data_IF_017614174784
#
_entry.id   IF_017614174784
#
_cell.length_a   1.000
_cell.length_b   1.000
_cell.length_c   1.000
_cell.angle_alpha   90.00
_cell.angle_beta   90.00
_cell.angle_gamma   90.00
#
_symmetry.space_group_name_H-M   'P 1'
#
loop_
_entity.id
_entity.type
_entity.pdbx_description
1 polymer ?
#
# COMPACT_ATOMS: atom_id res chain seq x y z
N UNK A 1 -11.92 -16.50 6.13
CA UNK A 1 -11.37 -16.83 4.84
C UNK A 1 -9.81 -16.83 5.50
N UNK A 2 -8.98 -17.76 5.21
CA UNK A 2 -7.72 -17.56 5.46
C UNK A 2 -6.83 -17.09 4.53
N UNK A 3 -6.19 -16.20 5.33
CA UNK A 3 -5.23 -15.17 4.60
C UNK A 3 -4.04 -15.04 3.87
N UNK A 4 -3.80 -16.44 3.63
CA UNK A 4 -2.96 -17.23 2.94
C UNK A 4 -3.29 -17.55 1.34
N UNK A 5 -4.70 -17.22 0.88
CA UNK A 5 -4.41 -17.11 -0.51
C UNK A 5 -4.91 -15.49 -1.02
N UNK A 6 -4.31 -14.11 -0.58
CA UNK A 6 -4.73 -13.09 -1.17
C UNK A 6 -3.35 -13.10 -1.93
N UNK A 7 -3.42 -12.27 -3.31
CA UNK A 7 -2.24 -12.36 -3.94
C UNK A 7 -2.02 -10.77 -3.29
N UNK A 8 -0.74 -10.25 -3.70
CA UNK A 8 -0.05 -9.30 -2.61
C UNK A 8 -0.51 -7.82 -2.73
N UNK A 9 -1.04 -7.56 -3.96
CA UNK A 9 -1.97 -6.97 -4.60
C UNK A 9 -3.62 -6.73 -3.50
N UNK A 10 -3.78 -7.63 -3.71
CA UNK A 10 -5.43 -8.20 -2.82
C UNK A 10 -5.05 -7.60 -1.47
N UNK A 11 -3.44 -8.27 -0.90
CA UNK A 11 -3.34 -7.70 0.44
C UNK A 11 -3.08 -6.27 0.76
N UNK A 12 -2.48 -5.05 -0.33
CA UNK A 12 -2.01 -4.13 -0.53
C UNK A 12 -3.54 -3.67 -0.13
N UNK A 13 -4.40 -3.64 -1.22
CA UNK A 13 -5.65 -3.22 -1.41
C UNK A 13 -6.95 -2.82 -0.07
N UNK A 14 -6.77 -3.95 1.38
CA UNK A 14 -6.82 -4.01 2.29
C UNK A 14 -6.07 -3.38 3.31
N UNK A 15 -4.85 -2.66 3.38
CA UNK A 15 -3.93 -3.10 3.88
C UNK A 15 -3.65 -0.68 3.82
N UNK A 16 -3.51 -0.95 2.70
CA UNK A 16 -3.56 0.46 2.44
C UNK A 16 -3.91 1.73 3.19
N UNK A 17 -3.45 2.52 3.87
CA UNK A 17 -4.29 3.42 4.51
C UNK A 17 -5.45 4.19 3.66
N UNK A 18 -6.58 4.76 4.82
CA UNK A 18 -7.93 5.42 3.83
C UNK A 18 -7.18 6.85 3.57
N UNK A 19 -5.66 7.08 4.41
CA UNK A 19 -5.51 8.78 4.58
C UNK A 19 -5.14 8.79 2.80
N UNK A 20 -5.13 7.42 1.93
CA UNK A 20 -4.32 7.78 0.19
C UNK A 20 -5.40 7.90 -0.22
N UNK A 21 -6.70 7.30 0.09
CA UNK A 21 -7.94 7.04 -0.71
C UNK A 21 -7.93 8.80 -0.93
N UNK A 22 -8.50 9.18 -2.58
CA UNK A 22 -8.77 10.21 -2.95
C UNK A 22 -10.39 10.91 -2.11
N UNK A 23 -10.83 11.96 -2.50
CA UNK A 23 -12.19 11.99 -1.96
C UNK A 23 -13.09 11.61 -3.14
N UNK A 24 -14.28 11.41 -2.27
CA UNK A 24 -15.83 10.90 -3.72
C UNK A 24 -15.55 12.38 -4.25
N UNK A 25 -15.35 12.29 -5.81
CA UNK A 25 -16.34 13.32 -6.17
C UNK A 25 -17.44 13.93 -6.15
N UNK A 26 -17.74 15.10 -6.32
CA UNK A 26 -19.19 15.67 -6.03
C UNK A 26 -20.50 14.62 -6.86
N UNK A 27 -20.34 14.60 -8.30
CA UNK A 27 -21.16 13.80 -8.89
C UNK A 27 -21.33 12.42 -8.40
N UNK A 28 -20.11 11.73 -7.60
CA UNK A 28 -20.80 10.20 -6.69
C UNK A 28 -21.17 10.55 -5.48
N UNK A 29 -21.56 11.63 -4.83
CA UNK A 29 -21.75 11.54 -3.49
C UNK A 29 -23.46 11.09 -3.13
N UNK A 30 -23.47 10.07 -2.62
CA UNK A 30 -24.42 9.03 -1.85
C UNK A 30 -24.29 7.60 -2.87
N UNK A 31 -23.36 7.83 -3.73
CA UNK A 31 -23.34 6.14 -4.02
C UNK A 31 -22.39 5.44 -3.97
N UNK A 32 -22.36 4.37 -3.47
CA UNK A 32 -21.36 3.46 -3.28
C UNK A 32 -20.12 2.97 -3.96
N UNK A 33 -19.58 3.93 -3.51
CA UNK A 33 -18.04 4.04 -4.22
C UNK A 33 -16.79 3.62 -4.05
N UNK A 34 -16.07 2.85 -4.17
CA UNK A 34 -15.05 2.03 -3.65
C UNK A 34 -13.83 2.48 -4.95
N UNK A 35 -12.61 3.01 -4.12
CA UNK A 35 -11.42 3.63 -4.66
C UNK A 35 -10.24 2.26 -4.72
N UNK A 36 -10.25 1.53 -6.19
CA UNK A 36 -9.24 0.33 -6.31
C UNK A 36 -7.52 1.06 -6.47
N UNK A 37 -6.63 0.91 -5.59
CA UNK A 37 -5.33 1.39 -6.33
C UNK A 37 -4.97 0.38 -7.21
N UNK A 38 -4.18 0.83 -7.84
CA UNK A 38 -3.33 0.14 -9.60
C UNK A 38 -1.92 0.40 -9.46
N UNK A 39 -1.23 0.11 -10.84
CA UNK A 39 0.19 0.41 -10.51
C UNK A 39 0.57 2.03 -10.84
N UNK A 40 -0.36 2.62 -11.21
CA UNK A 40 -0.10 4.12 -12.08
C UNK A 40 -0.47 5.41 -10.49
N UNK A 41 -0.95 4.53 -9.49
CA UNK A 41 -0.65 5.47 -8.12
C UNK A 41 0.45 5.96 -6.94
N UNK A 42 0.66 6.73 -7.21
CA UNK A 42 1.85 7.00 -6.48
C UNK A 42 1.61 7.50 -4.93
N UNK A 43 1.99 6.93 -4.08
CA UNK A 43 2.14 7.31 -2.57
C UNK A 43 3.49 8.32 -2.09
N UNK A 44 2.78 9.32 -1.29
CA UNK A 44 3.82 9.57 -0.34
C UNK A 44 3.80 9.75 1.09
N UNK A 45 5.13 8.96 1.29
CA UNK A 45 5.37 8.39 2.49
C UNK A 45 6.05 9.38 3.23
N UNK A 46 6.00 9.56 4.79
CA UNK A 46 7.00 10.15 5.69
C UNK A 46 8.09 8.99 5.43
N UNK A 47 9.62 9.66 6.27
CA UNK A 47 10.55 9.01 6.54
C UNK A 47 10.12 7.82 7.29
N UNK A 48 9.79 8.42 8.69
CA UNK A 48 9.14 7.56 10.07
C UNK A 48 8.36 6.43 9.18
N UNK A 49 6.96 6.23 8.59
CA UNK A 49 6.67 5.40 7.80
C UNK A 49 7.45 4.21 7.05
N UNK A 50 8.30 5.16 5.98
CA UNK A 50 9.05 4.32 5.27
C UNK A 50 10.13 3.48 6.12
N UNK A 51 10.66 3.90 7.30
CA UNK A 51 11.65 3.24 7.94
C UNK A 51 10.61 1.90 9.03
N UNK A 52 9.63 2.05 9.06
CA UNK A 52 8.39 1.18 9.93
C UNK A 52 8.73 -0.12 8.47
N UNK A 53 8.09 0.07 7.44
CA UNK A 53 7.98 -0.28 6.22
C UNK A 53 9.00 -1.46 6.43
N UNK A 54 10.30 -0.69 6.16
CA UNK A 54 11.84 -1.32 5.87
C UNK A 54 12.13 -2.54 6.91
N UNK A 55 11.70 -1.94 8.31
CA UNK A 55 11.81 -2.56 9.53
C UNK A 55 10.99 -4.10 9.69
N UNK A 56 9.56 -4.00 8.97
CA UNK A 56 8.88 -4.98 9.35
C UNK A 56 9.22 -6.00 7.99
N UNK A 57 9.65 -5.52 6.61
CA UNK A 57 10.32 -6.39 5.69
C UNK A 57 11.77 -7.12 6.00
N UNK A 58 12.56 -6.62 7.10
CA UNK A 58 13.38 -7.00 7.97
C UNK A 58 13.35 -8.18 8.77
N UNK A 59 12.16 -8.13 9.58
CA UNK A 59 11.86 -9.20 10.44
C UNK A 59 11.51 -10.39 9.47
N UNK A 60 10.32 -10.29 8.30
CA UNK A 60 10.06 -11.35 7.73
C UNK A 60 11.18 -11.90 6.96
N UNK A 61 12.39 -11.50 6.62
CA UNK A 61 13.54 -11.88 5.97
C UNK A 61 14.20 -11.00 5.33
N UNK A 62 15.58 -11.09 5.03
CA UNK A 62 16.49 -10.56 4.07
C UNK A 62 16.68 -10.33 2.74
N UNK A 63 15.41 -11.16 2.36
CA UNK A 63 15.09 -10.83 0.74
C UNK A 63 14.16 -10.12 0.42
N UNK A 64 13.30 -9.37 1.56
CA UNK A 64 12.04 -9.04 0.75
C UNK A 64 12.27 -7.40 1.32
N UNK A 65 13.48 -7.04 1.61
CA UNK A 65 13.58 -5.59 1.75
C UNK A 65 13.78 -5.16 0.47
N UNK A 66 13.02 -4.44 0.00
CA UNK A 66 13.50 -3.61 -1.50
C UNK A 66 14.67 -2.86 -1.70
N UNK A 67 15.11 -3.23 -2.90
CA UNK A 67 16.11 -2.29 -3.37
C UNK A 67 15.58 -1.41 -4.07
N UNK A 68 15.73 -0.41 -4.14
CA UNK A 68 15.06 0.84 -4.82
C UNK A 68 16.21 1.52 -5.17
N UNK A 69 16.76 1.33 -6.68
CA UNK A 69 17.88 1.76 -6.99
C UNK A 69 19.46 0.89 -6.91
N UNK A 70 20.55 1.44 -7.04
CA UNK A 70 21.71 1.25 -6.91
C UNK A 70 22.13 1.21 -5.64
N UNK A 71 22.75 0.54 -4.74
CA UNK A 71 23.13 0.91 -3.28
C UNK A 71 24.51 1.21 -3.56
N UNK A 72 25.38 2.20 -3.58
CA UNK A 72 26.62 2.52 -3.44
C UNK A 72 27.21 1.79 -2.38
#
# INVERSE_FOLDING_TARGET
MHLFKLTDEQLAQILIPKRFVPPTPPEHEGKNMVYVFDSEDKFELTYDELVEIISKARMAGPKLIPVLGTVN
#
